data_IF_545272165965
#
_entry.id   IF_545272165965
#
_cell.length_a   1.000
_cell.length_b   1.000
_cell.length_c   1.000
_cell.angle_alpha   90.00
_cell.angle_beta   90.00
_cell.angle_gamma   90.00
#
_symmetry.space_group_name_H-M   'P 1'
#
loop_
_entity.id
_entity.type
_entity.pdbx_description
1 polymer ?
#
# COMPACT_ATOMS: atom_id res chain seq x y z
N UNK A 1 -0.08 -32.77 21.81
CA UNK A 1 0.14 -31.79 22.36
C UNK A 1 -0.64 -30.80 21.72
N UNK A 2 -1.92 -29.92 22.29
CA UNK A 2 -1.90 -28.49 21.80
C UNK A 2 -1.30 -27.62 22.06
N UNK A 3 -0.03 -26.31 21.31
CA UNK A 3 0.18 -25.34 21.78
C UNK A 3 -0.46 -24.53 22.72
N UNK A 4 -0.26 -24.53 24.36
CA UNK A 4 -1.41 -22.84 24.56
C UNK A 4 -1.11 -21.65 24.07
N UNK A 5 -1.97 -20.87 24.43
CA UNK A 5 -1.03 -19.11 23.85
C UNK A 5 -0.06 -18.63 24.24
N UNK A 6 -0.21 -17.95 23.58
CA UNK A 6 1.09 -17.14 24.03
C UNK A 6 1.12 -15.49 24.36
N UNK A 7 0.38 -15.30 25.26
CA UNK A 7 -0.18 -14.26 26.18
C UNK A 7 0.52 -12.70 26.24
N UNK A 8 2.45 -13.08 25.67
CA UNK A 8 3.16 -12.10 26.25
C UNK A 8 3.77 -11.34 24.51
N UNK A 9 3.61 -11.77 23.53
CA UNK A 9 3.92 -11.90 22.48
C UNK A 9 2.97 -10.41 21.84
N UNK A 10 3.95 -9.23 21.54
CA UNK A 10 3.69 -8.51 20.91
C UNK A 10 3.97 -7.81 19.80
N UNK A 11 4.60 -8.53 19.20
CA UNK A 11 5.85 -8.12 17.94
C UNK A 11 6.03 -9.75 17.66
N UNK A 12 5.56 -9.90 16.47
CA UNK A 12 6.42 -11.45 15.66
C UNK A 12 6.25 -10.74 14.45
N UNK A 13 7.95 -11.33 13.89
CA UNK A 13 8.11 -11.25 12.62
C UNK A 13 8.29 -12.53 12.06
N UNK A 14 8.23 -13.18 10.98
CA UNK A 14 8.46 -13.93 10.47
C UNK A 14 9.02 -13.89 9.30
N UNK A 15 10.34 -14.51 8.84
CA UNK A 15 10.90 -14.57 7.72
C UNK A 15 11.25 -15.76 7.19
N UNK A 16 10.75 -16.27 5.93
CA UNK A 16 11.43 -17.27 5.42
C UNK A 16 12.63 -17.48 4.81
N UNK A 17 13.89 -17.71 5.25
CA UNK A 17 15.34 -17.81 4.89
C UNK A 17 15.40 -19.12 3.58
N UNK A 18 14.61 -20.24 4.17
CA UNK A 18 15.05 -21.28 3.20
C UNK A 18 14.01 -21.69 1.85
N UNK A 19 13.26 -20.52 1.70
CA UNK A 19 12.44 -21.26 0.62
C UNK A 19 11.28 -21.87 0.78
N UNK A 20 11.08 -21.93 2.06
CA UNK A 20 9.93 -22.76 3.00
C UNK A 20 8.59 -22.06 2.95
N UNK A 21 7.47 -22.12 1.78
CA UNK A 21 6.49 -21.23 2.19
C UNK A 21 5.82 -21.82 3.57
N UNK A 22 5.33 -20.28 4.20
CA UNK A 22 4.61 -20.72 5.59
C UNK A 22 2.94 -20.07 4.67
N UNK A 23 2.04 -21.27 4.76
CA UNK A 23 0.59 -20.78 4.46
C UNK A 23 -0.43 -20.60 4.63
N UNK A 24 -1.39 -19.79 4.18
CA UNK A 24 -2.17 -18.94 4.53
C UNK A 24 -3.00 -19.52 5.93
N UNK A 25 -2.75 -20.93 6.03
CA UNK A 25 -3.60 -21.06 7.37
C UNK A 25 -2.52 -21.48 8.29
N UNK A 26 -1.53 -21.73 8.23
CA UNK A 26 -0.13 -21.45 9.21
C UNK A 26 -0.42 -20.18 9.93
N UNK A 27 -0.30 -18.89 8.66
CA UNK A 27 -0.21 -17.62 9.62
C UNK A 27 -1.35 -17.72 10.29
N UNK A 28 -2.66 -17.74 9.81
CA UNK A 28 -4.59 -17.57 10.83
C UNK A 28 -3.78 -18.23 11.98
N UNK A 29 -3.82 -19.75 11.53
CA UNK A 29 -2.93 -20.70 13.38
C UNK A 29 -1.99 -19.39 14.26
N UNK A 30 -1.28 -18.73 13.58
CA UNK A 30 0.13 -18.55 14.26
C UNK A 30 -0.86 -17.36 15.06
N UNK A 31 -1.50 -16.23 13.96
CA UNK A 31 -2.10 -15.41 14.46
C UNK A 31 -2.96 -15.60 15.14
N UNK A 32 -4.26 -16.89 15.83
CA UNK A 32 -5.20 -17.31 17.03
C UNK A 32 -4.25 -17.24 17.98
N UNK A 33 -3.11 -17.70 18.15
CA UNK A 33 -2.28 -18.25 19.32
C UNK A 33 -1.83 -17.36 20.02
N UNK A 34 -1.69 -15.63 19.13
CA UNK A 34 -0.93 -14.28 19.98
C UNK A 34 -1.90 -13.46 19.78
N UNK A 35 -2.81 -13.16 20.92
CA UNK A 35 -3.95 -12.62 20.91
C UNK A 35 -3.76 -10.87 21.57
N UNK A 36 -2.50 -10.85 21.58
CA UNK A 36 -1.77 -8.94 22.26
C UNK A 36 -1.18 -8.72 21.31
N UNK A 37 -1.24 -9.45 20.14
CA UNK A 37 -0.09 -8.90 18.64
C UNK A 37 -0.16 -7.40 18.23
N UNK A 38 0.28 -6.50 18.61
CA UNK A 38 0.58 -5.10 18.22
C UNK A 38 1.29 -5.05 16.49
N UNK A 39 2.18 -5.55 16.27
CA UNK A 39 3.27 -5.43 15.54
C UNK A 39 3.14 -6.98 14.69
N UNK A 40 2.68 -7.18 13.12
CA UNK A 40 3.03 -8.54 12.75
C UNK A 40 3.67 -8.03 11.38
N UNK A 41 4.68 -9.16 10.68
CA UNK A 41 5.40 -8.47 9.46
C UNK A 41 5.87 -10.53 9.28
N UNK A 42 5.36 -10.60 7.80
CA UNK A 42 5.71 -11.54 7.26
C UNK A 42 6.32 -11.26 5.87
N UNK A 43 7.40 -11.99 5.77
CA UNK A 43 8.75 -11.47 4.80
C UNK A 43 9.34 -12.97 4.32
N UNK A 44 9.05 -12.44 2.39
CA UNK A 44 9.04 -13.90 1.73
C UNK A 44 8.65 -15.62 2.19
N UNK A 45 7.09 -14.91 2.52
CA UNK A 45 6.30 -15.88 2.81
C UNK A 45 5.82 -16.01 1.60
N UNK A 46 6.00 -17.53 0.80
CA UNK A 46 5.87 -18.04 -0.51
C UNK A 46 4.30 -18.53 -0.40
N UNK A 47 3.44 -18.36 -0.85
CA UNK A 47 1.91 -19.65 -1.41
C UNK A 47 1.14 -19.03 0.20
N UNK A 48 0.27 -17.99 0.41
CA UNK A 48 -0.82 -17.64 1.16
C UNK A 48 -1.50 -18.61 0.12
N UNK A 49 -1.58 -19.67 -0.07
CA UNK A 49 -2.12 -20.83 -0.54
C UNK A 49 -4.04 -20.21 -0.23
N UNK A 50 -4.88 -20.23 -1.71
CA UNK A 50 -6.11 -19.78 -1.18
C UNK A 50 -6.79 -20.35 0.27
N UNK A 51 -7.19 -19.51 1.03
CA UNK A 51 -7.34 -19.33 2.23
C UNK A 51 -9.04 -20.14 2.08
N UNK A 52 -9.30 -21.45 2.45
CA UNK A 52 -10.81 -21.80 2.72
C UNK A 52 -11.49 -20.66 3.66
N UNK A 53 -12.16 -19.69 2.73
CA UNK A 53 -13.50 -18.62 2.98
C UNK A 53 -14.15 -18.69 3.99
N UNK A 54 -14.33 -19.82 4.65
CA UNK A 54 -15.20 -20.75 5.31
C UNK A 54 -14.67 -20.89 6.82
N UNK A 55 -13.02 -20.52 7.01
CA UNK A 55 -12.70 -20.61 7.85
C UNK A 55 -13.01 -19.33 8.95
N UNK A 56 -13.62 -19.53 10.36
CA UNK A 56 -13.73 -18.45 11.28
C UNK A 56 -12.92 -17.57 11.33
N UNK A 57 -13.53 -16.34 10.75
CA UNK A 57 -12.79 -14.82 10.90
C UNK A 57 -12.33 -14.39 12.59
N UNK A 58 -10.55 -14.28 12.46
CA UNK A 58 -9.89 -13.85 13.23
C UNK A 58 -10.04 -12.19 13.40
N UNK A 59 -9.98 -12.19 14.55
CA UNK A 59 -10.10 -10.48 15.29
C UNK A 59 -8.84 -10.34 15.73
N UNK A 60 -8.33 -9.47 16.10
CA UNK A 60 -6.99 -9.00 16.53
C UNK A 60 -7.27 -7.87 16.64
N UNK A 61 -7.39 -7.51 17.66
CA UNK A 61 -8.38 -6.40 18.74
C UNK A 61 -6.77 -4.98 18.90
N UNK A 62 -5.54 -5.68 19.03
CA UNK A 62 -4.67 -5.19 19.36
C UNK A 62 -3.77 -4.81 18.24
N UNK A 63 -4.00 -5.47 16.80
CA UNK A 63 -3.13 -4.87 15.83
C UNK A 63 -3.19 -3.95 15.57
N UNK A 64 -2.28 -3.32 15.37
CA UNK A 64 -1.71 -1.63 14.62
C UNK A 64 -0.99 -1.71 13.90
N UNK A 65 0.35 -2.74 13.33
CA UNK A 65 0.51 -3.09 12.39
C UNK A 65 0.58 -4.13 11.63
N UNK A 66 0.56 -4.14 10.33
CA UNK A 66 0.76 -5.82 10.38
C UNK A 66 1.00 -5.37 8.37
N UNK A 67 2.35 -6.21 8.35
CA UNK A 67 3.16 -5.92 7.10
C UNK A 67 3.23 -7.16 6.20
N UNK A 68 2.83 -7.20 4.96
CA UNK A 68 3.59 -8.37 4.14
C UNK A 68 4.21 -8.26 3.08
N UNK A 69 5.99 -8.42 3.31
CA UNK A 69 6.71 -7.65 2.58
C UNK A 69 7.68 -8.80 1.22
N UNK A 70 7.58 -8.48 0.51
CA UNK A 70 8.56 -9.35 -0.48
C UNK A 70 8.18 -10.99 -0.86
N UNK A 71 6.79 -11.03 -0.78
CA UNK A 71 6.48 -11.97 -1.19
C UNK A 71 6.62 -12.48 -2.85
N UNK A 72 7.03 -13.89 -3.44
CA UNK A 72 7.22 -13.69 -4.54
C UNK A 72 6.09 -13.80 -5.29
N UNK A 73 5.52 -12.97 -5.92
CA UNK A 73 3.98 -12.70 -6.85
C UNK A 73 3.77 -13.98 -7.95
N UNK A 74 3.37 -14.76 -6.75
CA UNK A 74 2.76 -15.84 -7.73
C UNK A 74 1.41 -15.36 -8.47
N UNK A 75 1.33 -15.65 -9.94
CA UNK A 75 0.19 -15.31 -10.46
C UNK A 75 -0.95 -15.99 -9.89
N UNK A 76 -1.05 -17.26 -9.44
CA UNK A 76 -1.78 -18.01 -8.72
C UNK A 76 -2.07 -17.99 -7.41
N UNK A 77 -1.53 -17.13 -6.69
CA UNK A 77 -1.94 -17.38 -5.46
C UNK A 77 -2.81 -15.59 -4.95
N UNK A 78 -3.93 -16.50 -5.24
CA UNK A 78 -5.14 -15.35 -4.56
C UNK A 78 -5.07 -15.30 -2.82
N UNK A 79 -4.14 -14.13 -2.03
CA UNK A 79 -3.49 -13.96 -1.19
C UNK A 79 -4.96 -13.23 -0.06
N UNK A 80 -6.08 -14.20 0.01
CA UNK A 80 -7.51 -14.03 0.70
C UNK A 80 -6.97 -13.92 1.74
N UNK A 81 -5.67 -13.07 2.53
CA UNK A 81 -5.73 -14.06 4.01
C UNK A 81 -6.26 -12.13 4.78
N UNK A 82 -6.71 -10.81 4.01
CA UNK A 82 -7.34 -10.29 4.16
C UNK A 82 -9.05 -10.23 5.03
N UNK A 83 -9.47 -11.46 4.28
CA UNK A 83 -10.90 -11.91 4.19
C UNK A 83 -10.92 -12.54 5.64
N UNK A 84 -10.31 -13.49 6.05
CA UNK A 84 -10.41 -13.58 7.43
C UNK A 84 -9.73 -12.75 8.49
N UNK A 85 -9.29 -11.51 8.18
CA UNK A 85 -9.13 -10.71 9.59
C UNK A 85 -10.52 -9.42 9.18
N UNK A 86 -9.85 -9.48 10.77
CA UNK A 86 -10.36 -7.84 11.55
C UNK A 86 -9.73 -6.98 12.50
N UNK A 87 -9.49 -6.18 11.67
CA UNK A 87 -8.36 -5.55 12.46
C UNK A 87 -8.86 -4.04 12.77
N UNK A 88 -9.36 -3.95 13.85
CA UNK A 88 -10.06 -2.52 14.26
C UNK A 88 -9.07 -1.86 14.76
N UNK A 89 -7.86 -1.73 15.21
CA UNK A 89 -6.79 -1.02 15.22
C UNK A 89 -5.76 -0.84 14.79
N UNK A 90 -5.96 -1.25 13.46
CA UNK A 90 -5.08 -1.08 12.72
C UNK A 90 -4.43 0.06 12.34
N UNK A 91 -3.63 0.83 12.62
CA UNK A 91 -3.01 1.96 11.86
C UNK A 91 -1.85 1.87 10.43
N UNK A 92 -1.26 0.84 10.75
CA UNK A 92 -0.36 1.07 9.36
C UNK A 92 -0.62 -0.59 8.68
N UNK A 93 -0.81 -0.81 7.44
CA UNK A 93 -1.09 -1.57 6.32
C UNK A 93 0.03 -1.78 4.96
N UNK A 94 0.91 -2.69 4.98
CA UNK A 94 1.78 -3.24 3.74
C UNK A 94 1.30 -4.24 3.40
N UNK A 95 1.03 -4.20 2.04
CA UNK A 95 0.62 -5.37 0.80
C UNK A 95 0.68 -5.33 -0.25
N UNK A 96 2.48 -4.80 -0.11
CA UNK A 96 3.42 -4.34 -1.96
C UNK A 96 3.49 -5.58 -2.47
N UNK A 97 3.11 -6.63 -1.87
CA UNK A 97 3.89 -7.85 -2.91
C UNK A 97 2.86 -8.96 -2.52
N UNK A 98 1.57 -8.66 -2.29
CA UNK A 98 0.22 -9.13 -2.08
C UNK A 98 -0.29 -9.22 -3.56
N UNK A 99 -1.52 -10.44 -3.89
CA UNK A 99 -1.59 -10.88 -5.06
C UNK A 99 -3.33 -10.53 -4.41
N UNK A 100 -3.15 -9.24 -4.15
CA UNK A 100 -4.66 -8.80 -3.26
C UNK A 100 -5.18 -7.69 -4.36
N UNK A 101 -6.70 -8.27 -4.45
CA UNK A 101 -7.79 -7.77 -5.55
C UNK A 101 -8.27 -5.85 -5.02
N UNK A 102 -8.96 -5.08 -5.50
CA UNK A 102 -9.20 -3.72 -5.00
C UNK A 102 -10.35 -4.63 -4.09
N UNK A 103 -11.20 -5.15 -4.94
CA UNK A 103 -12.33 -6.22 -3.74
C UNK A 103 -11.96 -6.69 -2.46
N UNK A 104 -10.93 -7.18 -2.02
CA UNK A 104 -10.54 -7.75 -0.85
C UNK A 104 -10.12 -6.83 -0.45
N UNK A 105 -9.37 -5.57 -0.40
CA UNK A 105 -8.92 -4.63 -0.07
C UNK A 105 -10.11 -4.13 0.54
N UNK A 106 -11.20 -3.48 -0.49
CA UNK A 106 -12.40 -2.77 -0.10
C UNK A 106 -13.06 -3.37 1.14
N UNK A 107 -13.42 -4.95 0.92
CA UNK A 107 -14.02 -5.68 1.78
C UNK A 107 -13.35 -5.55 2.96
N UNK A 108 -12.04 -5.70 3.28
CA UNK A 108 -11.12 -5.64 4.46
C UNK A 108 -11.37 -4.49 5.06
N UNK A 109 -11.24 -2.99 4.35
CA UNK A 109 -11.23 -2.09 5.08
C UNK A 109 -12.85 -1.52 5.73
N UNK A 110 -13.99 -2.20 4.80
CA UNK A 110 -15.12 -1.67 5.57
C UNK A 110 -15.75 -2.82 6.43
N UNK A 111 -15.00 -4.19 6.70
CA UNK A 111 -15.32 -4.73 7.81
C UNK A 111 -14.87 -4.10 8.97
N UNK A 112 -13.20 -3.94 8.73
CA UNK A 112 -12.45 -3.39 9.94
C UNK A 112 -12.75 -2.41 10.21
N UNK A 113 -12.77 -1.06 9.43
CA UNK A 113 -13.15 0.27 9.84
C UNK A 113 -11.84 0.70 10.67
N UNK A 114 -10.82 0.50 9.78
CA UNK A 114 -9.24 1.26 10.88
C UNK A 114 -8.67 1.78 10.75
N UNK A 115 -8.65 2.47 11.74
CA UNK A 115 -7.93 4.39 12.05
C UNK A 115 -6.51 3.95 11.25
N UNK A 116 -6.72 3.81 9.66
CA UNK A 116 -5.53 3.25 9.33
C UNK A 116 -4.56 5.10 8.54
N UNK A 117 -3.87 4.73 9.15
CA UNK A 117 -2.61 6.17 9.04
C UNK A 117 -1.82 5.95 7.54
N UNK A 118 -0.96 4.67 7.52
CA UNK A 118 -0.45 4.01 6.63
C UNK A 118 -0.60 3.23 5.77
N UNK A 119 -0.91 3.16 4.16
CA UNK A 119 -1.34 1.89 3.62
C UNK A 119 -0.05 2.04 2.48
N UNK A 120 0.76 1.08 2.32
CA UNK A 120 1.03 0.57 1.22
C UNK A 120 0.82 -0.62 0.45
N UNK A 121 0.66 -0.65 -1.04
CA UNK A 121 -0.03 -1.62 -2.08
C UNK A 121 0.98 -1.29 -3.19
N UNK A 122 0.33 -2.73 -3.94
CA UNK A 122 0.99 -3.13 -4.66
C UNK A 122 0.43 -3.64 -5.93
N UNK A 123 1.20 -4.19 -7.17
CA UNK A 123 0.31 -5.12 -8.60
C UNK A 123 -0.81 -5.79 -8.28
N UNK A 124 -1.39 -6.28 -7.32
CA UNK A 124 -2.17 -6.82 -6.91
C UNK A 124 -3.58 -6.40 -7.33
N UNK A 125 -3.64 -4.81 -6.90
CA UNK A 125 -4.88 -3.75 -7.61
C UNK A 125 -4.60 -3.62 -8.40
N UNK A 126 -3.87 -3.53 -9.04
CA UNK A 126 -4.12 -3.17 -10.61
C UNK A 126 -4.62 -4.13 -11.40
N UNK A 127 -5.08 -4.94 -10.95
CA UNK A 127 -5.37 -6.13 -12.03
C UNK A 127 -6.85 -5.98 -12.44
N UNK A 128 -7.34 -5.05 -11.60
CA UNK A 128 -8.93 -4.76 -11.30
C UNK A 128 -9.47 -3.26 -12.08
N UNK A 129 -9.83 -3.52 -13.57
CA UNK A 129 -10.13 -2.14 -14.08
C UNK A 129 -11.59 -1.67 -13.81
N UNK A 130 -12.27 -2.71 -12.90
CA UNK A 130 -14.13 -2.13 -12.67
C UNK A 130 -13.66 -1.44 -11.51
N UNK A 131 -12.85 -1.52 -10.49
CA UNK A 131 -13.38 -1.12 -9.04
C UNK A 131 -11.47 0.22 -9.05
N UNK A 132 -12.56 1.20 -8.63
CA UNK A 132 -11.75 2.06 -8.57
C UNK A 132 -10.90 2.22 -7.37
N UNK A 133 -9.76 2.65 -7.25
CA UNK A 133 -9.12 2.27 -6.02
C UNK A 133 -9.12 3.47 -5.31
N UNK A 134 -10.05 4.63 -5.28
CA UNK A 134 -10.51 5.91 -4.98
C UNK A 134 -11.58 5.10 -3.71
N UNK A 135 -12.46 3.95 -3.96
CA UNK A 135 -13.34 3.72 -3.00
C UNK A 135 -12.83 2.97 -2.00
N UNK A 136 -11.47 2.41 -1.78
CA UNK A 136 -10.60 1.69 -0.77
C UNK A 136 -10.30 3.15 -0.06
N UNK A 137 -9.86 4.39 -0.45
CA UNK A 137 -9.08 5.70 0.00
C UNK A 137 -10.56 6.30 0.59
N UNK A 138 -11.53 6.26 -0.13
CA UNK A 138 -12.77 7.00 1.26
C UNK A 138 -12.67 6.22 2.47
N UNK A 139 -12.89 4.46 2.59
CA UNK A 139 -13.24 4.28 3.84
C UNK A 139 -11.55 5.23 4.75
N UNK A 140 -10.87 5.25 4.38
CA UNK A 140 -9.52 5.47 5.82
C UNK A 140 -9.33 7.28 4.86
N UNK A 141 -9.76 8.62 5.04
CA UNK A 141 -10.15 9.50 5.38
C UNK A 141 -8.75 10.17 6.42
N UNK A 142 -8.20 8.87 7.22
CA UNK A 142 -6.93 9.12 8.27
C UNK A 142 -6.12 9.15 7.34
N UNK A 143 -5.27 8.59 6.19
CA UNK A 143 -4.14 8.02 5.86
C UNK A 143 -3.64 9.50 5.54
N UNK A 144 -2.60 9.20 6.27
CA UNK A 144 -1.43 10.29 6.25
C UNK A 144 0.01 9.95 5.12
N UNK A 145 0.42 8.51 5.26
CA UNK A 145 1.01 8.01 3.93
C UNK A 145 0.37 6.92 3.01
N UNK A 146 0.63 7.28 1.84
CA UNK A 146 -0.04 6.36 0.98
C UNK A 146 0.98 5.87 0.09
N UNK A 147 1.47 4.79 -0.54
CA UNK A 147 2.73 3.84 -1.32
C UNK A 147 2.12 3.13 -2.08
N UNK A 148 2.85 2.90 -3.13
CA UNK A 148 1.99 2.00 -4.56
C UNK A 148 2.65 1.65 -5.33
N UNK A 149 3.12 0.51 -5.38
CA UNK A 149 4.40 -0.14 -6.19
C UNK A 149 4.09 -0.76 -7.38
N UNK A 150 4.15 -1.26 -8.26
CA UNK A 150 3.76 -1.17 -9.49
C UNK A 150 2.53 -1.30 -10.32
N UNK A 151 2.09 -0.02 -9.98
CA UNK A 151 0.78 0.45 -10.25
C UNK A 151 0.68 0.10 -11.80
N UNK A 152 -0.99 0.32 -12.65
CA UNK A 152 -1.44 0.39 -13.85
C UNK A 152 -1.50 2.27 -14.15
N UNK A 153 -0.51 2.65 -14.84
CA UNK A 153 -0.77 3.85 -15.14
C UNK A 153 -2.25 4.93 -14.99
N UNK A 154 -3.52 3.72 -15.66
CA UNK A 154 -4.73 4.11 -15.29
C UNK A 154 -5.14 4.90 -13.72
N UNK A 155 -4.60 3.82 -12.90
CA UNK A 155 -4.98 3.88 -11.24
C UNK A 155 -4.42 4.93 -11.13
N UNK A 156 -3.03 5.44 -11.65
CA UNK A 156 -2.27 6.21 -11.07
C UNK A 156 -3.00 7.65 -11.54
N UNK A 157 -3.44 8.33 -12.47
CA UNK A 157 -3.77 8.73 -13.74
C UNK A 157 -5.74 9.24 -12.44
N UNK A 158 -6.08 8.10 -12.56
CA UNK A 158 -7.33 8.86 -11.21
C UNK A 158 -7.26 8.94 -9.17
N UNK A 159 -5.77 9.06 -9.00
CA UNK A 159 -5.60 8.95 -8.22
C UNK A 159 -4.80 10.54 -7.97
N UNK A 160 -4.69 10.54 -9.39
CA UNK A 160 -3.81 11.85 -9.31
C UNK A 160 -4.91 13.05 -9.42
N UNK A 161 -6.16 13.02 -10.48
CA UNK A 161 -6.89 13.29 -10.74
C UNK A 161 -7.91 14.04 -9.04
N UNK A 162 -7.83 12.58 -8.39
CA UNK A 162 -8.46 12.55 -6.91
C UNK A 162 -8.31 14.00 -6.15
N UNK A 163 -6.86 13.50 -6.46
CA UNK A 163 -5.78 15.02 -5.71
C UNK A 163 -6.10 15.84 -5.74
N UNK A 164 -6.22 15.99 -7.29
CA UNK A 164 -6.93 17.45 -7.58
C UNK A 164 -7.97 18.45 -6.87
N UNK A 165 -8.78 17.32 -6.95
CA UNK A 165 -9.99 17.76 -5.83
C UNK A 165 -9.97 18.32 -4.67
N UNK A 166 -9.74 19.83 -4.23
CA UNK A 166 -10.26 20.14 -2.80
C UNK A 166 -11.26 18.90 -1.99
N UNK A 167 -12.19 18.79 -2.22
CA UNK A 167 -12.49 17.78 -1.77
C UNK A 167 -12.76 16.71 -1.87
N UNK A 168 -11.09 16.33 -1.59
CA UNK A 168 -10.35 14.90 -1.70
C UNK A 168 -10.47 14.03 -0.71
N UNK A 169 -10.96 12.68 -1.76
CA UNK A 169 -10.81 11.42 -0.20
C UNK A 169 -9.81 11.63 0.55
N UNK A 170 -8.26 11.85 0.05
CA UNK A 170 -7.32 11.90 0.97
C UNK A 170 -6.99 13.40 1.83
N UNK A 171 -7.82 14.06 2.59
CA UNK A 171 -7.79 15.43 3.37
C UNK A 171 -6.35 15.37 4.17
N UNK A 172 -5.67 14.10 4.71
CA UNK A 172 -5.13 14.35 5.16
C UNK A 172 -3.65 13.66 4.77
N UNK A 173 -3.88 13.58 3.88
CA UNK A 173 -2.50 12.95 3.08
C UNK A 173 -1.19 13.86 3.43
N UNK A 174 0.25 13.07 3.97
CA UNK A 174 1.36 14.49 3.78
C UNK A 174 2.79 13.80 3.35
N UNK A 175 2.19 11.99 2.89
CA UNK A 175 3.40 11.57 2.25
C UNK A 175 2.41 10.13 1.15
N UNK A 176 3.29 10.91 -0.34
CA UNK A 176 2.72 10.00 -1.14
C UNK A 176 4.22 9.14 -2.09
N UNK A 177 4.21 7.94 -2.03
CA UNK A 177 5.07 7.37 -2.87
C UNK A 177 4.28 6.62 -4.48
N UNK A 178 5.03 6.73 -5.48
CA UNK A 178 4.52 6.07 -6.51
C UNK A 178 5.91 5.23 -6.66
N UNK A 179 6.18 3.91 -7.40
CA UNK A 179 6.99 3.38 -6.77
C UNK A 179 6.75 2.81 -8.68
N UNK A 180 7.97 2.54 -9.49
CA UNK A 180 7.83 1.56 -10.64
C UNK A 180 7.16 1.96 -12.01
N UNK A 181 6.72 3.33 -12.11
CA UNK A 181 5.51 3.77 -12.83
C UNK A 181 6.25 3.69 -14.25
N UNK A 182 5.70 3.49 -15.40
CA UNK A 182 6.44 2.85 -16.86
C UNK A 182 6.53 4.61 -17.54
N UNK A 183 7.57 4.82 -17.90
CA UNK A 183 7.88 6.23 -18.42
C UNK A 183 6.87 6.40 -19.61
N UNK A 184 7.14 5.17 -20.58
CA UNK A 184 5.90 5.92 -21.36
C UNK A 184 4.59 6.02 -21.33
N UNK A 185 4.27 5.79 -20.75
CA UNK A 185 2.83 6.27 -19.78
C UNK A 185 2.43 7.75 -19.56
N UNK A 186 3.41 8.46 -19.42
CA UNK A 186 3.33 9.67 -18.64
C UNK A 186 3.97 11.02 -20.02
N UNK A 187 2.21 11.35 -20.24
CA UNK A 187 2.13 11.82 -21.69
C UNK A 187 2.29 13.16 -20.54
N UNK A 188 2.18 14.51 -21.64
CA UNK A 188 1.83 15.93 -21.12
C UNK A 188 0.51 15.93 -20.49
N UNK A 189 -0.06 15.41 -20.68
CA UNK A 189 -1.37 15.58 -19.70
C UNK A 189 -1.45 15.28 -17.83
N UNK A 190 -0.98 13.88 -18.30
CA UNK A 190 -0.47 13.34 -17.17
C UNK A 190 0.69 14.51 -16.15
N UNK A 191 1.22 14.77 -16.65
CA UNK A 191 2.82 16.02 -16.10
C UNK A 191 1.96 17.18 -15.81
N UNK A 192 1.25 17.56 -16.47
CA UNK A 192 0.34 18.88 -16.39
C UNK A 192 -0.68 18.69 -15.18
N UNK A 193 -1.38 17.39 -14.78
CA UNK A 193 -2.51 17.49 -13.99
C UNK A 193 -1.45 17.04 -12.65
N UNK A 194 -0.52 16.01 -12.74
CA UNK A 194 0.24 15.57 -11.30
C UNK A 194 0.68 17.32 -10.91
N UNK A 195 0.88 17.69 -11.45
CA UNK A 195 1.50 19.20 -11.18
C UNK A 195 0.49 20.17 -10.83
N UNK A 196 -0.59 20.36 -11.39
CA UNK A 196 -1.88 20.71 -10.47
C UNK A 196 -2.51 19.86 -9.27
N UNK A 197 -1.89 18.85 -9.40
CA UNK A 197 -2.59 17.72 -8.01
C UNK A 197 -1.20 18.24 -6.87
N UNK A 198 0.09 18.66 -7.00
CA UNK A 198 0.79 18.85 -6.11
C UNK A 198 0.20 20.67 -5.37
N UNK A 199 0.30 21.13 -6.91
CA UNK A 199 -0.11 22.74 -6.21
C UNK A 199 -1.31 22.84 -5.60
N UNK A 200 -2.15 21.76 -6.23
CA UNK A 200 -3.30 22.07 -5.01
C UNK A 200 -3.03 21.54 -3.60
N UNK A 201 -2.16 20.61 -3.30
CA UNK A 201 -2.05 19.85 -2.01
C UNK A 201 -0.68 20.42 -1.00
N UNK A 202 0.09 21.73 -1.65
CA UNK A 202 1.14 22.26 -0.97
C UNK A 202 1.48 22.37 -0.07
N UNK A 203 0.45 23.09 1.19
CA UNK A 203 0.29 22.84 2.25
C UNK A 203 -0.51 22.05 3.03
N UNK A 204 -0.37 20.98 2.68
CA UNK A 204 -0.95 19.18 3.12
C UNK A 204 0.83 18.59 3.10
N UNK A 205 0.94 18.70 1.71
CA UNK A 205 1.78 16.95 1.59
C UNK A 205 3.19 18.28 1.58
N UNK A 206 3.93 16.71 2.49
CA UNK A 206 5.38 17.10 2.89
C UNK A 206 6.27 16.55 1.93
N UNK A 207 6.05 14.99 1.54
CA UNK A 207 7.00 14.27 0.47
C UNK A 207 6.09 13.82 -0.62
N UNK A 208 6.55 13.68 -1.36
CA UNK A 208 6.30 13.22 -2.69
C UNK A 208 7.46 12.54 -3.31
N UNK A 209 7.07 11.11 -3.62
CA UNK A 209 7.99 10.38 -4.58
C UNK A 209 7.59 9.53 -5.41
N UNK A 210 8.10 9.37 -6.98
CA UNK A 210 7.78 9.35 -8.16
C UNK A 210 8.88 8.37 -8.76
N UNK A 211 8.86 6.56 -8.57
CA UNK A 211 10.10 6.07 -9.09
C UNK A 211 9.04 5.81 -10.82
N UNK A 212 10.33 5.57 -11.43
CA UNK A 212 10.15 5.52 -13.01
C UNK A 212 10.51 4.34 -13.29
N UNK A 213 10.00 4.07 -13.85
CA UNK A 213 10.53 2.09 -14.87
C UNK A 213 10.38 3.09 -16.18
N UNK A 214 11.95 2.64 -16.67
CA UNK A 214 12.17 2.89 -18.08
C UNK A 214 12.79 4.10 -18.15
N UNK A 215 13.22 4.76 -17.20
CA UNK A 215 14.43 6.01 -17.81
C UNK A 215 13.98 7.02 -16.56
N UNK A 216 15.58 8.16 -16.68
CA UNK A 216 14.94 9.42 -15.99
C UNK A 216 13.48 10.28 -16.95
N UNK A 217 13.28 10.83 -16.12
CA UNK A 217 12.03 12.00 -16.18
C UNK A 217 12.32 12.90 -17.56
N UNK A 218 11.62 13.14 -18.46
CA UNK A 218 12.03 15.15 -19.00
C UNK A 218 12.17 16.01 -18.20
N UNK A 219 13.55 16.59 -18.80
CA UNK A 219 13.75 17.82 -18.12
C UNK A 219 13.23 18.93 -17.98
N UNK A 220 12.19 19.27 -18.58
CA UNK A 220 10.90 20.26 -18.97
C UNK A 220 10.45 19.80 -17.47
N UNK A 221 10.12 18.45 -16.86
CA UNK A 221 9.00 17.94 -15.89
C UNK A 221 9.47 18.34 -14.63
N UNK A 222 10.91 17.73 -14.57
CA UNK A 222 11.87 18.19 -13.59
C UNK A 222 11.82 19.75 -12.95
N UNK A 223 12.05 20.98 -14.12
CA UNK A 223 12.18 22.10 -13.85
C UNK A 223 10.72 22.64 -13.26
N UNK A 224 9.46 22.17 -13.94
CA UNK A 224 7.73 22.46 -13.38
C UNK A 224 8.09 21.95 -12.05
N UNK A 225 9.06 20.96 -11.75
CA UNK A 225 8.64 20.17 -10.35
C UNK A 225 9.47 21.34 -9.11
N UNK A 226 11.02 21.71 -9.35
CA UNK A 226 11.39 22.58 -8.58
C UNK A 226 11.17 23.79 -7.86
N UNK A 227 9.79 24.76 -9.01
CA UNK A 227 9.26 25.41 -8.69
C UNK A 227 8.02 25.12 -7.32
N UNK A 228 7.68 23.63 -6.75
CA UNK A 228 6.88 23.49 -6.14
C UNK A 228 7.96 22.90 -4.68
N UNK A 229 9.13 23.25 -4.54
CA UNK A 229 9.94 22.78 -3.59
C UNK A 229 10.14 23.62 -2.70
N UNK A 230 10.11 25.02 -3.15
CA UNK A 230 10.08 26.17 -2.09
C UNK A 230 9.30 26.69 -1.32
N UNK A 231 8.26 25.72 -1.02
CA UNK A 231 7.43 25.21 -0.03
C UNK A 231 7.90 24.62 1.25
N UNK A 232 9.07 23.82 1.36
CA UNK A 232 9.68 22.84 2.06
C UNK A 232 8.61 21.54 1.73
N UNK A 233 7.95 21.25 0.64
CA UNK A 233 7.63 19.75 0.50
C UNK A 233 8.64 18.94 -0.72
N UNK A 234 9.11 18.25 0.16
CA UNK A 234 10.07 17.59 -0.41
C UNK A 234 9.71 16.68 -1.62
N UNK A 235 9.88 16.62 -3.32
CA UNK A 235 9.90 15.90 -4.22
C UNK A 235 11.03 15.35 -4.84
N UNK A 236 10.49 13.74 -4.94
CA UNK A 236 11.66 12.76 -5.59
C UNK A 236 10.81 12.65 -7.05
N UNK A 237 11.78 12.81 -7.76
CA UNK A 237 11.59 12.01 -9.20
C UNK A 237 12.62 11.05 -10.35
N UNK A 238 12.66 10.01 -9.72
CA UNK A 238 13.88 9.03 -10.31
C UNK A 238 13.62 7.51 -10.78
N UNK A 239 14.74 7.47 -10.98
CA UNK A 239 14.92 5.79 -10.99
C UNK A 239 15.15 5.07 -9.89
N UNK A 240 14.51 3.49 -9.98
CA UNK A 240 14.99 3.01 -8.66
C UNK A 240 17.17 2.70 -8.69
N UNK A 241 17.49 3.23 -9.66
CA UNK A 241 19.21 3.41 -9.96
C UNK A 241 19.37 4.84 -10.13
N UNK A 242 18.84 5.47 -10.43
CA UNK A 242 19.20 6.83 -10.42
C UNK A 242 18.27 8.32 -9.36
N UNK A 243 19.20 8.05 -8.80
CA UNK A 243 18.26 9.48 -7.45
C UNK A 243 18.29 10.69 -8.18
N UNK A 244 17.82 11.22 -8.63
CA UNK A 244 17.06 12.76 -8.89
C UNK A 244 16.39 13.42 -7.72
N UNK A 245 17.55 13.81 -7.05
CA UNK A 245 16.28 14.65 -5.95
C UNK A 245 16.41 16.20 -6.30
N UNK A 246 15.01 16.49 -6.50
CA UNK A 246 14.75 17.55 -6.84
C UNK A 246 14.41 18.14 -5.41
N UNK A 247 15.93 18.98 -4.77
CA UNK A 247 15.95 19.20 -3.48
C UNK A 247 14.68 20.40 -3.37
#
# INVERSE_FOLDING_TARGET
>A
MTPGPLPLLETLTIRSLSGRAFSGPQIIELLRLTSNLVECMFTHVNNVRRIDVRAEKLVLPTLRRLMFGRNEVYPDSNDGILKCLSLPALEALSVSFCNLTTDDLFSFLEKSSPPLQELITGRGLASNPFIKLHRCLDLVPTITRFEFWWPTFSIVQDLVVALVDPLSLLPNLRSLAIHNLYEPDISDSFRETFIRALHARRTRLQAVRLVLDGGPPPVDFLDALQELVVDGMEIYIGTEECNSIVA
#
